data_IF_302543795515
#
_entry.id   IF_302543795515
#
_cell.length_a   1.000
_cell.length_b   1.000
_cell.length_c   1.000
_cell.angle_alpha   90.00
_cell.angle_beta   90.00
_cell.angle_gamma   90.00
#
_symmetry.space_group_name_H-M   'P 1'
#
loop_
_entity.id
_entity.type
_entity.pdbx_description
1 polymer ?
#
# COMPACT_ATOMS: atom_id res chain seq x y z
N UNK A 1 2.23 -45.31 38.65
CA UNK A 1 2.82 -44.65 38.39
C UNK A 1 2.63 -43.78 37.04
N UNK A 2 1.49 -43.29 36.56
CA UNK A 2 1.19 -42.73 35.67
C UNK A 2 1.87 -41.51 35.74
N UNK A 3 3.13 -40.63 34.87
CA UNK A 3 3.07 -39.36 34.79
C UNK A 3 2.04 -38.58 34.25
N UNK A 4 1.04 -37.89 34.71
CA UNK A 4 0.34 -36.99 33.83
C UNK A 4 1.38 -35.61 33.19
N UNK A 5 1.27 -35.54 31.97
CA UNK A 5 1.77 -34.25 31.60
C UNK A 5 0.47 -33.27 31.71
N UNK A 6 1.15 -32.24 32.45
CA UNK A 6 1.10 -31.06 32.51
C UNK A 6 0.72 -30.38 30.89
N UNK A 7 -0.51 -30.31 30.38
CA UNK A 7 -0.82 -29.43 29.51
C UNK A 7 -1.28 -28.22 29.51
N UNK A 8 -0.52 -26.79 29.55
CA UNK A 8 -0.38 -25.29 29.72
C UNK A 8 -1.82 -25.26 29.57
N UNK A 9 -2.47 -24.74 30.13
CA UNK A 9 -4.11 -24.15 29.41
C UNK A 9 -4.05 -23.22 28.29
N UNK A 10 -3.11 -22.25 28.57
CA UNK A 10 -2.41 -20.91 28.18
C UNK A 10 -2.76 -21.64 26.29
N UNK A 11 -2.11 -22.52 25.98
CA UNK A 11 -1.26 -22.82 24.41
C UNK A 11 -2.62 -23.04 23.86
N UNK A 12 -3.74 -24.04 24.44
CA UNK A 12 -4.68 -23.98 23.89
C UNK A 12 -5.98 -23.30 23.54
N UNK A 13 -5.89 -22.04 24.78
CA UNK A 13 -6.46 -21.14 24.34
C UNK A 13 -6.01 -19.92 23.22
N UNK A 14 -4.86 -19.99 23.21
CA UNK A 14 -4.38 -18.86 21.87
C UNK A 14 -4.76 -20.00 20.56
N UNK A 15 -4.32 -21.18 20.20
CA UNK A 15 -4.31 -22.07 19.34
C UNK A 15 -5.78 -22.03 19.13
N UNK A 16 -7.16 -22.13 20.10
CA UNK A 16 -8.18 -21.97 19.71
C UNK A 16 -8.86 -20.22 19.47
N UNK A 17 -8.22 -19.29 19.69
CA UNK A 17 -8.58 -17.87 18.92
C UNK A 17 -7.95 -17.55 17.92
N UNK A 18 -6.76 -18.52 17.11
CA UNK A 18 -6.17 -18.38 15.87
C UNK A 18 -7.44 -19.41 15.41
N UNK A 19 -7.81 -20.52 15.55
CA UNK A 19 -9.03 -21.21 14.53
C UNK A 19 -10.18 -20.71 14.70
N UNK A 20 -10.32 -19.42 15.24
CA UNK A 20 -11.49 -18.59 15.05
C UNK A 20 -11.43 -17.46 14.13
N UNK A 21 -9.81 -17.02 13.74
CA UNK A 21 -9.69 -15.73 13.21
C UNK A 21 -9.37 -16.16 11.45
N UNK A 22 -10.07 -17.84 11.24
CA UNK A 22 -10.12 -18.02 9.88
C UNK A 22 -9.05 -17.83 8.51
N UNK A 23 -7.72 -16.88 9.19
CA UNK A 23 -6.92 -17.42 8.34
C UNK A 23 -5.44 -16.66 9.26
N UNK A 24 -4.91 -17.79 9.44
CA UNK A 24 -3.53 -17.59 10.76
C UNK A 24 -2.42 -17.02 9.58
N UNK A 25 -1.93 -15.87 9.94
CA UNK A 25 -0.62 -15.08 8.91
C UNK A 25 0.40 -15.35 10.26
N UNK A 26 1.42 -16.06 9.49
CA UNK A 26 2.47 -16.27 9.78
C UNK A 26 3.75 -15.61 9.70
N UNK A 27 4.64 -14.98 9.87
CA UNK A 27 5.13 -13.95 10.26
C UNK A 27 6.76 -14.55 10.03
N UNK A 28 7.27 -14.33 9.23
CA UNK A 28 8.94 -15.11 9.06
C UNK A 28 9.86 -14.25 8.69
N UNK A 29 11.00 -14.10 8.97
CA UNK A 29 12.00 -12.72 8.83
C UNK A 29 12.86 -13.70 7.77
N UNK A 30 13.42 -13.11 6.95
CA UNK A 30 14.28 -13.82 5.76
C UNK A 30 15.14 -13.10 5.43
N UNK A 31 15.99 -12.93 5.33
CA UNK A 31 17.17 -11.68 5.17
C UNK A 31 17.46 -10.31 6.12
N UNK A 32 16.48 -10.53 7.38
CA UNK A 32 15.95 -9.10 7.58
C UNK A 32 15.07 -8.40 6.87
N UNK A 33 14.75 -8.85 6.13
CA UNK A 33 12.80 -7.97 6.38
C UNK A 33 11.64 -9.06 6.14
N UNK A 34 10.96 -8.59 7.13
CA UNK A 34 9.77 -9.60 8.15
C UNK A 34 8.62 -9.89 6.06
N UNK A 35 8.30 -11.19 6.36
CA UNK A 35 7.79 -11.60 5.06
C UNK A 35 6.62 -12.20 5.87
N UNK A 36 5.29 -11.93 5.24
CA UNK A 36 4.03 -12.72 6.27
C UNK A 36 3.54 -13.82 5.28
N UNK A 37 3.31 -15.04 5.43
CA UNK A 37 2.93 -16.50 5.09
C UNK A 37 1.80 -16.99 5.22
N UNK A 38 1.07 -16.71 4.11
CA UNK A 38 -0.52 -17.36 4.31
C UNK A 38 -0.75 -18.53 4.24
N UNK A 39 -1.25 -19.27 5.43
CA UNK A 39 -0.82 -21.00 5.77
C UNK A 39 -2.78 -20.93 4.97
N UNK A 40 -2.76 -21.44 4.03
CA UNK A 40 -4.24 -21.75 3.37
C UNK A 40 -4.71 -21.39 2.26
N UNK A 41 -4.32 -21.64 0.98
CA UNK A 41 -4.16 -21.73 0.08
C UNK A 41 -5.43 -22.07 -0.57
N UNK A 42 -6.43 -22.41 -0.26
CA UNK A 42 -7.73 -22.74 -0.84
C UNK A 42 -7.87 -21.67 -1.79
N UNK A 43 -8.26 -22.06 -2.98
CA UNK A 43 -8.49 -20.87 -4.30
C UNK A 43 -10.37 -20.83 -4.01
N UNK A 44 -10.08 -19.10 -3.52
CA UNK A 44 -11.50 -18.70 -3.31
C UNK A 44 -12.42 -19.16 -4.29
N UNK A 45 -13.58 -19.60 -4.35
CA UNK A 45 -14.23 -19.99 -5.89
C UNK A 45 -14.99 -18.65 -5.80
N UNK A 46 -15.03 -18.36 -7.15
CA UNK A 46 -15.16 -17.15 -7.56
C UNK A 46 -16.76 -16.67 -7.24
N UNK A 47 -16.98 -16.22 -6.28
CA UNK A 47 -18.74 -16.04 -5.75
C UNK A 47 -18.77 -14.62 -7.14
N UNK A 48 -20.30 -14.76 -6.69
CA UNK A 48 -20.60 -13.58 -7.86
C UNK A 48 -19.88 -11.96 -7.25
N UNK A 49 -19.48 -11.05 -8.16
CA UNK A 49 -19.04 -9.73 -7.42
C UNK A 49 -17.58 -10.04 -6.55
N UNK A 50 -17.26 -11.12 -6.99
CA UNK A 50 -15.72 -11.36 -6.13
C UNK A 50 -14.62 -10.84 -7.22
N UNK A 51 -13.42 -9.85 -7.10
CA UNK A 51 -12.44 -9.22 -8.32
C UNK A 51 -11.27 -9.33 -7.25
N UNK A 52 -9.70 -9.19 -7.97
CA UNK A 52 -8.66 -8.80 -7.50
C UNK A 52 -8.17 -7.35 -7.94
N UNK A 53 -7.55 -6.81 -7.25
CA UNK A 53 -6.18 -5.83 -7.41
C UNK A 53 -5.29 -5.77 -7.07
N UNK A 54 -4.51 -5.00 -8.05
CA UNK A 54 -2.77 -5.12 -7.70
C UNK A 54 -2.40 -3.53 -7.01
N UNK A 55 -1.74 -3.97 -6.14
CA UNK A 55 -1.20 -2.42 -5.52
C UNK A 55 0.39 -2.55 -5.51
N UNK A 56 0.60 -1.55 -6.52
CA UNK A 56 2.93 -1.01 -6.58
C UNK A 56 2.95 0.50 -6.19
N UNK A 57 3.96 0.14 -5.70
CA UNK A 57 4.38 1.39 -4.66
C UNK A 57 5.95 1.87 -5.47
N UNK A 58 6.35 3.19 -5.20
CA UNK A 58 7.60 3.60 -4.79
C UNK A 58 8.80 2.88 -5.76
N UNK A 59 8.15 3.57 -7.13
CA UNK A 59 8.98 3.08 -8.37
C UNK A 59 9.99 3.87 -8.53
N UNK A 60 10.01 5.20 -8.19
CA UNK A 60 11.38 5.89 -8.08
C UNK A 60 12.12 6.06 -9.32
N UNK A 61 11.24 6.27 -10.46
CA UNK A 61 12.03 6.36 -11.80
C UNK A 61 12.78 7.97 -12.03
N UNK A 62 14.14 7.49 -12.12
CA UNK A 62 15.01 8.20 -12.10
C UNK A 62 16.29 7.78 -11.00
N UNK A 63 15.93 7.27 -9.97
CA UNK A 63 17.22 6.43 -9.23
C UNK A 63 18.04 5.67 -9.86
N UNK A 64 19.40 6.09 -9.37
CA UNK A 64 20.02 5.66 -10.07
C UNK A 64 21.40 4.99 -8.70
N UNK A 65 21.14 4.53 -7.71
CA UNK A 65 22.38 4.68 -7.03
C UNK A 65 22.33 3.23 -6.35
N UNK A 66 23.36 2.47 -5.96
CA UNK A 66 23.89 1.46 -5.23
C UNK A 66 22.35 0.30 -5.05
N UNK A 67 21.47 1.08 -4.77
CA UNK A 67 20.47 0.26 -3.69
C UNK A 67 19.76 -0.28 -4.79
N UNK A 68 19.46 0.23 -5.78
CA UNK A 68 19.22 -0.32 -7.27
C UNK A 68 19.66 0.68 -8.49
N UNK A 69 20.66 0.42 -9.26
CA UNK A 69 21.27 1.10 -10.18
C UNK A 69 19.91 1.68 -11.23
N UNK A 70 19.15 0.16 -11.71
CA UNK A 70 18.21 0.32 -12.81
C UNK A 70 16.55 0.10 -12.16
N UNK A 71 15.91 0.93 -11.70
CA UNK A 71 15.02 1.33 -11.13
C UNK A 71 13.86 0.73 -12.39
N UNK A 72 13.70 1.16 -13.45
CA UNK A 72 13.09 1.19 -14.24
C UNK A 72 12.99 -0.39 -15.19
N UNK A 73 14.05 -1.46 -14.96
CA UNK A 73 13.77 -2.75 -15.08
C UNK A 73 13.12 -3.84 -13.81
N UNK A 74 13.34 -2.96 -12.67
CA UNK A 74 12.33 -3.46 -11.54
C UNK A 74 10.99 -3.18 -11.95
N UNK A 75 10.82 -1.93 -12.04
CA UNK A 75 9.17 -1.86 -12.46
C UNK A 75 9.03 -2.72 -13.61
N UNK A 76 9.56 -3.14 -14.50
CA UNK A 76 9.11 -3.88 -15.78
C UNK A 76 8.68 -5.04 -15.19
N UNK A 77 9.83 -6.01 -14.35
CA UNK A 77 9.55 -6.98 -13.68
C UNK A 77 8.11 -6.97 -12.96
N UNK A 78 7.90 -5.74 -12.04
CA UNK A 78 6.30 -5.74 -11.35
C UNK A 78 5.43 -5.88 -12.67
N UNK A 79 5.31 -5.23 -13.93
CA UNK A 79 4.39 -5.78 -14.72
C UNK A 79 4.73 -6.98 -15.27
N UNK A 80 5.88 -7.42 -15.43
CA UNK A 80 6.07 -8.72 -16.00
C UNK A 80 5.41 -10.09 -15.08
N UNK A 81 5.34 -9.37 -13.55
CA UNK A 81 4.58 -10.15 -12.60
C UNK A 81 2.95 -10.09 -12.49
N UNK A 82 2.53 -9.04 -12.78
CA UNK A 82 1.18 -8.83 -12.92
C UNK A 82 0.69 -9.40 -14.31
N UNK A 83 1.10 -9.72 -15.20
CA UNK A 83 0.82 -9.85 -16.32
C UNK A 83 0.87 -11.88 -15.89
N UNK A 84 1.30 -12.20 -14.73
CA UNK A 84 1.46 -13.97 -15.09
C UNK A 84 0.72 -14.32 -13.69
N UNK A 85 -0.14 -12.62 -13.20
CA UNK A 85 -0.85 -13.50 -11.96
C UNK A 85 -2.16 -14.45 -13.05
N UNK A 86 -2.85 -15.55 -12.18
CA UNK A 86 -3.61 -16.57 -12.66
C UNK A 86 -4.80 -16.08 -13.26
N UNK A 87 -5.20 -15.36 -12.76
CA UNK A 87 -6.46 -14.04 -13.24
C UNK A 87 -5.91 -12.51 -13.06
N UNK A 88 -6.24 -11.99 -14.46
CA UNK A 88 -5.94 -10.69 -14.75
C UNK A 88 -6.83 -9.54 -13.19
N UNK A 89 -5.83 -8.88 -12.74
CA UNK A 89 -6.87 -7.94 -11.64
C UNK A 89 -8.02 -7.20 -12.56
N UNK A 90 -8.90 -6.72 -12.13
CA UNK A 90 -9.89 -5.64 -12.10
C UNK A 90 -9.20 -4.11 -12.32
N UNK A 91 -8.37 -3.78 -11.71
CA UNK A 91 -7.35 -2.60 -12.08
C UNK A 91 -5.90 -2.73 -11.20
N UNK A 92 -4.95 -1.96 -11.43
CA UNK A 92 -4.06 -1.52 -10.41
C UNK A 92 -3.74 -0.16 -9.72
N UNK A 93 -3.48 0.15 -8.66
CA UNK A 93 -3.15 1.00 -7.66
C UNK A 93 -1.98 0.93 -7.47
N UNK A 94 -1.16 2.64 -8.02
CA UNK A 94 0.15 2.91 -7.75
C UNK A 94 0.00 3.93 -6.39
N UNK A 95 0.50 3.35 -4.87
CA UNK A 95 0.25 4.21 -4.18
C UNK A 95 1.33 5.26 -3.88
N UNK A 96 2.23 6.29 -5.22
CA UNK A 96 3.11 7.27 -4.95
C UNK A 96 4.56 6.77 -5.24
N UNK A 97 5.36 7.76 -5.33
CA UNK A 97 6.42 7.86 -5.51
C UNK A 97 6.97 7.17 -6.82
N UNK A 98 6.03 7.62 -7.84
CA UNK A 98 6.51 6.93 -9.99
C UNK A 98 7.62 7.31 -9.92
N UNK A 99 7.74 8.79 -9.56
CA UNK A 99 9.02 9.58 -10.19
C UNK A 99 10.63 9.42 -8.71
N UNK A 100 11.66 9.96 -9.42
CA UNK A 100 12.83 10.43 -7.82
C UNK A 100 12.60 11.53 -7.70
N UNK A 101 12.68 12.72 -8.78
CA UNK A 101 12.63 13.94 -8.54
C UNK A 101 11.53 14.76 -9.19
N UNK A 102 10.62 14.19 -9.35
CA UNK A 102 9.25 15.20 -10.45
C UNK A 102 9.89 15.54 -11.92
N UNK A 103 10.87 14.80 -12.35
CA UNK A 103 11.10 15.74 -13.60
C UNK A 103 10.47 15.21 -14.61
N UNK A 104 10.05 16.08 -15.69
CA UNK A 104 9.20 15.75 -17.35
C UNK A 104 9.95 14.34 -17.65
N UNK A 105 11.29 13.91 -17.67
CA UNK A 105 11.77 13.01 -18.32
C UNK A 105 11.57 11.46 -17.27
N UNK A 106 11.71 11.55 -15.90
CA UNK A 106 10.98 10.84 -15.07
C UNK A 106 9.59 10.03 -15.70
N UNK A 107 8.88 11.28 -15.18
CA UNK A 107 7.30 10.68 -15.68
C UNK A 107 7.09 10.01 -17.33
N UNK A 108 7.81 11.10 -17.90
CA UNK A 108 7.46 10.49 -19.65
C UNK A 108 8.23 8.99 -19.67
N UNK A 109 9.47 8.39 -18.90
CA UNK A 109 10.11 7.15 -18.90
C UNK A 109 8.93 5.92 -18.27
N UNK A 110 8.44 6.90 -16.82
CA UNK A 110 7.12 6.01 -15.93
C UNK A 110 6.16 5.70 -16.92
N UNK A 111 4.93 6.75 -17.22
CA UNK A 111 4.36 6.11 -18.51
C UNK A 111 4.75 5.78 -19.43
N UNK A 112 5.98 5.41 -20.46
CA UNK A 112 6.31 4.08 -21.39
C UNK A 112 6.33 3.43 -20.48
N UNK A 113 6.76 2.86 -19.26
CA UNK A 113 6.46 1.75 -18.70
C UNK A 113 5.33 1.08 -18.47
N UNK A 114 4.93 1.96 -17.94
CA UNK A 114 3.62 1.50 -16.74
C UNK A 114 2.18 1.90 -18.17
N UNK A 115 2.09 2.17 -19.08
CA UNK A 115 1.19 1.64 -20.40
C UNK A 115 1.51 0.22 -20.45
N UNK A 116 2.28 -0.36 -20.16
CA UNK A 116 2.22 -1.67 -20.14
C UNK A 116 1.19 -2.81 -19.89
N UNK A 117 0.41 -1.89 -18.81
CA UNK A 117 -0.40 -2.49 -17.75
C UNK A 117 -1.87 -2.48 -18.63
N UNK A 118 -2.29 -3.21 -18.71
CA UNK A 118 -3.49 -4.02 -19.88
C UNK A 118 -4.52 -2.55 -18.94
N UNK A 119 -4.82 -3.21 -17.45
CA UNK A 119 -5.80 -2.68 -16.55
C UNK A 119 -5.61 -1.65 -16.29
N UNK A 120 -6.86 -0.75 -15.92
CA UNK A 120 -7.06 0.52 -15.51
C UNK A 120 -5.94 0.60 -14.19
N UNK A 121 -5.06 1.79 -14.38
CA UNK A 121 -4.55 2.19 -13.31
C UNK A 121 -4.93 3.63 -12.60
N UNK A 122 -4.62 3.86 -11.11
CA UNK A 122 -5.20 4.59 -10.71
C UNK A 122 -4.08 5.17 -9.71
N UNK A 123 -3.48 6.50 -9.35
CA UNK A 123 -2.73 7.08 -8.91
C UNK A 123 -2.61 7.90 -7.86
N UNK A 124 -2.25 7.72 -6.96
CA UNK A 124 -1.61 8.95 -6.17
C UNK A 124 -0.43 9.43 -5.82
N UNK A 125 0.19 10.59 -5.43
CA UNK A 125 1.52 11.20 -5.66
C UNK A 125 2.30 10.65 -4.24
N UNK A 126 3.42 10.50 -4.43
CA UNK A 126 4.49 10.53 -3.29
C UNK A 126 5.14 11.85 -3.42
N UNK A 127 6.07 11.81 -2.19
CA UNK A 127 6.12 13.30 -1.97
C UNK A 127 7.67 13.48 -3.01
N UNK A 128 7.98 12.21 -3.87
CA UNK A 128 9.12 12.62 -4.98
C UNK A 128 8.44 13.09 -6.04
N UNK A 129 6.85 13.00 -6.29
CA UNK A 129 6.22 13.26 -7.40
C UNK A 129 6.13 14.37 -7.43
N UNK A 130 5.63 15.58 -6.11
CA UNK A 130 5.76 16.69 -6.09
C UNK A 130 6.52 17.77 -6.01
N UNK A 131 7.86 17.43 -5.80
CA UNK A 131 9.04 18.19 -5.54
C UNK A 131 8.91 20.19 -6.94
N UNK A 132 9.10 20.63 -6.26
CA UNK A 132 8.84 22.07 -6.83
C UNK A 132 7.80 22.84 -7.88
N UNK A 133 6.74 21.93 -8.16
CA UNK A 133 5.47 22.31 -8.57
C UNK A 133 4.43 21.97 -8.06
N UNK A 134 4.20 21.46 -6.77
CA UNK A 134 2.96 20.98 -5.73
C UNK A 134 2.17 20.11 -6.40
N UNK A 135 2.98 19.01 -7.66
CA UNK A 135 2.13 18.02 -8.48
C UNK A 135 1.53 18.41 -9.34
N UNK A 136 1.76 19.70 -10.01
CA UNK A 136 1.29 20.17 -10.95
C UNK A 136 1.41 19.06 -12.30
N UNK A 137 2.67 18.57 -12.52
CA UNK A 137 2.97 17.84 -13.62
C UNK A 137 2.10 16.22 -13.31
N UNK A 138 2.16 15.81 -12.20
CA UNK A 138 1.73 14.22 -11.89
C UNK A 138 0.18 14.61 -11.90
N UNK A 139 -0.32 15.22 -11.53
CA UNK A 139 -1.57 15.42 -12.09
C UNK A 139 -2.17 15.85 -13.16
N UNK A 140 -1.55 16.61 -13.88
CA UNK A 140 -1.69 16.52 -15.42
C UNK A 140 -1.36 15.16 -15.97
N UNK A 141 -0.51 14.38 -15.78
CA UNK A 141 -0.61 13.35 -16.88
C UNK A 141 -0.90 12.24 -15.67
N UNK A 142 -1.13 11.46 -14.55
CA UNK A 142 -1.22 10.42 -14.26
C UNK A 142 -2.48 10.09 -13.26
N UNK A 143 -2.95 11.23 -12.63
CA UNK A 143 -4.35 11.70 -11.79
C UNK A 143 -5.28 12.72 -12.22
N UNK A 144 -5.52 12.56 -13.45
CA UNK A 144 -6.26 13.74 -14.23
C UNK A 144 -7.95 13.83 -13.62
N UNK A 145 -8.56 13.03 -13.05
CA UNK A 145 -9.46 12.30 -12.29
C UNK A 145 -9.28 13.51 -11.02
N UNK A 146 -8.49 13.90 -10.18
CA UNK A 146 -8.33 14.53 -9.42
C UNK A 146 -9.16 15.70 -9.20
N UNK A 147 -9.85 16.10 -8.27
CA UNK A 147 -10.34 17.05 -8.02
C UNK A 147 -9.55 18.44 -7.50
N UNK A 148 -10.02 19.78 -7.89
CA UNK A 148 -8.96 20.48 -7.03
C UNK A 148 -8.43 20.57 -5.47
N UNK A 149 -9.51 19.87 -4.73
CA UNK A 149 -8.44 19.69 -3.23
C UNK A 149 -7.66 18.71 -3.43
N UNK A 150 -6.97 17.66 -4.53
CA UNK A 150 -5.93 16.84 -4.95
C UNK A 150 -6.59 15.62 -4.56
N UNK A 151 -7.71 15.19 -4.52
CA UNK A 151 -8.54 14.15 -4.28
C UNK A 151 -9.47 13.70 -5.44
N UNK A 152 -9.72 11.81 -5.10
CA UNK A 152 -10.76 11.79 -5.79
C UNK A 152 -11.53 10.34 -5.43
N UNK A 153 -12.43 9.67 -5.87
CA UNK A 153 -13.04 8.24 -5.23
C UNK A 153 -13.62 7.72 -6.51
N UNK A 154 -13.64 6.93 -6.53
CA UNK A 154 -14.37 5.56 -7.15
C UNK A 154 -15.16 4.53 -7.00
N UNK A 155 -16.13 3.95 -7.32
CA UNK A 155 -16.67 2.15 -7.08
C UNK A 155 -16.14 1.43 -8.15
N UNK A 156 -15.56 0.45 -7.50
CA UNK A 156 -15.91 -0.71 -8.07
C UNK A 156 -16.33 -1.96 -7.64
N UNK A 157 -17.42 -2.73 -8.45
CA UNK A 157 -17.95 -4.25 -7.70
C UNK A 157 -18.52 -3.78 -5.98
N UNK A 158 -19.19 -2.86 -5.69
CA UNK A 158 -19.66 -2.92 -4.32
C UNK A 158 -18.44 -2.32 -3.36
N UNK A 159 -17.26 -2.00 -3.73
CA UNK A 159 -16.57 -1.49 -3.05
C UNK A 159 -16.13 0.26 -3.41
N UNK A 160 -16.03 1.15 -2.37
CA UNK A 160 -15.63 2.49 -2.50
C UNK A 160 -13.65 2.48 -2.43
N UNK A 161 -13.78 3.43 -3.30
CA UNK A 161 -12.07 3.82 -3.56
C UNK A 161 -11.64 5.09 -3.05
N UNK A 162 -11.14 5.72 -2.38
CA UNK A 162 -10.79 6.89 -1.90
C UNK A 162 -9.39 7.29 -2.01
N UNK A 163 -9.09 8.06 -3.17
CA UNK A 163 -7.68 8.51 -3.31
C UNK A 163 -7.44 9.90 -2.67
N UNK A 164 -6.75 9.62 -1.90
CA UNK A 164 -6.49 11.50 -1.00
C UNK A 164 -4.70 11.58 -1.11
N UNK A 165 -4.21 12.78 -1.46
CA UNK A 165 -2.97 12.95 -1.40
C UNK A 165 -2.51 13.78 -0.37
N UNK A 166 -1.76 12.93 0.71
CA UNK A 166 -1.12 13.66 2.30
C UNK A 166 0.62 13.89 2.03
N UNK A 167 1.04 14.51 0.69
CA UNK A 167 2.44 14.53 0.69
C UNK A 167 2.43 16.27 0.00
N UNK A 168 1.70 16.97 0.02
CA UNK A 168 1.88 18.27 -0.17
C UNK A 168 2.39 19.23 0.32
N UNK A 169 2.34 19.36 1.97
CA UNK A 169 3.37 19.55 2.94
C UNK A 169 4.19 19.36 3.43
N UNK A 170 4.87 17.72 2.57
CA UNK A 170 5.91 16.91 3.24
C UNK A 170 7.34 17.51 3.21
N UNK A 171 7.70 18.81 2.15
CA UNK A 171 9.08 19.10 2.40
C UNK A 171 8.93 19.91 3.45
N UNK A 172 7.57 21.01 3.68
CA UNK A 172 7.81 21.50 4.59
C UNK A 172 7.39 21.14 6.66
N UNK A 173 6.98 20.04 6.38
CA UNK A 173 6.07 19.68 8.04
C UNK A 173 7.57 18.17 7.99
N UNK A 174 7.93 17.44 6.77
CA UNK A 174 8.26 16.41 7.40
C UNK A 174 7.65 15.06 7.98
N UNK A 175 6.58 15.66 7.57
CA UNK A 175 4.97 14.33 7.81
C UNK A 175 4.41 15.15 6.60
N UNK A 176 3.38 13.89 6.89
CA UNK A 176 2.35 13.91 6.02
C UNK A 176 0.66 14.59 6.48
N UNK A 177 0.28 15.23 5.52
CA UNK A 177 -1.17 15.65 6.13
C UNK A 177 -1.98 15.79 4.71
N UNK A 178 -2.84 16.02 5.45
CA UNK A 178 -4.53 15.97 4.11
C UNK A 178 -4.44 17.85 3.96
N UNK A 179 -4.48 18.67 4.84
CA UNK A 179 -5.40 20.12 4.87
C UNK A 179 -6.48 20.19 5.08
N UNK A 180 -7.00 20.90 5.32
CA UNK A 180 -8.51 21.11 5.68
C UNK A 180 -9.66 20.92 4.31
N UNK A 181 -9.07 21.43 3.20
CA UNK A 181 -9.82 20.95 1.27
C UNK A 181 -10.22 19.52 1.50
N UNK A 182 -8.34 18.94 1.32
CA UNK A 182 -9.51 17.42 1.00
C UNK A 182 -10.43 16.53 2.45
N UNK A 183 -10.03 17.27 3.46
CA UNK A 183 -10.67 16.52 4.97
C UNK A 183 -12.47 17.25 4.80
N UNK A 184 -12.59 17.89 4.46
CA UNK A 184 -13.92 18.68 4.18
C UNK A 184 -14.45 17.71 2.33
N UNK A 185 -13.56 17.70 1.97
CA UNK A 185 -13.94 16.93 0.15
C UNK A 185 -14.45 15.41 0.74
N UNK A 186 -13.43 14.73 1.88
CA UNK A 186 -13.66 13.29 2.36
C UNK A 186 -15.05 13.63 3.06
N UNK A 187 -14.92 14.36 3.90
CA UNK A 187 -16.62 13.85 4.48
C UNK A 187 -17.66 14.07 4.00
N UNK A 188 -17.51 14.89 2.63
CA UNK A 188 -19.03 15.29 1.74
C UNK A 188 -18.76 14.01 0.81
N UNK A 189 -17.72 13.44 0.48
CA UNK A 189 -17.62 11.89 -0.33
C UNK A 189 -18.40 11.04 0.45
N UNK A 190 -18.34 10.91 1.62
CA UNK A 190 -18.34 9.67 2.49
C UNK A 190 -19.79 9.69 2.64
N UNK A 191 -20.77 10.79 2.71
CA UNK A 191 -21.97 11.54 3.47
C UNK A 191 -22.84 10.51 2.95
N UNK A 192 -23.17 10.48 1.55
CA UNK A 192 -24.32 9.41 0.76
C UNK A 192 -24.03 8.12 1.55
N UNK A 193 -23.06 7.12 1.89
CA UNK A 193 -22.50 5.93 1.85
C UNK A 193 -23.42 5.84 2.78
N UNK A 194 -23.57 4.10 2.67
CA UNK A 194 -23.62 2.68 3.44
C UNK A 194 -22.72 2.79 4.53
N UNK A 195 -22.96 2.29 6.39
CA UNK A 195 -22.37 2.20 6.62
C UNK A 195 -21.48 0.62 6.53
N UNK A 196 -22.19 -0.16 5.69
CA UNK A 196 -22.19 -1.69 5.41
C UNK A 196 -21.22 -1.46 3.72
N UNK A 197 -20.74 -0.51 3.75
CA UNK A 197 -19.72 0.03 2.19
C UNK A 197 -18.36 -0.23 2.94
N UNK A 198 -17.81 -1.26 2.04
CA UNK A 198 -16.27 -1.56 2.33
C UNK A 198 -15.94 -0.21 2.14
N UNK A 199 -14.64 0.19 2.23
CA UNK A 199 -14.14 1.73 2.00
C UNK A 199 -12.31 0.93 1.99
N UNK A 200 -11.64 1.51 0.63
CA UNK A 200 -10.06 1.29 0.49
C UNK A 200 -9.72 2.63 0.23
N UNK A 201 -9.03 2.76 1.20
CA UNK A 201 -8.37 4.50 1.39
C UNK A 201 -6.85 4.20 0.88
N UNK A 202 -6.12 5.30 -0.05
CA UNK A 202 -4.79 4.73 -0.88
C UNK A 202 -4.55 6.39 0.00
N UNK A 203 -3.37 6.01 0.61
CA UNK A 203 -2.45 7.11 0.67
C UNK A 203 -0.42 6.90 0.42
N UNK A 204 -0.11 8.18 0.61
CA UNK A 204 1.32 7.60 0.30
C UNK A 204 2.04 7.41 1.95
N UNK A 205 1.73 8.14 2.65
CA UNK A 205 2.32 8.14 3.64
C UNK A 205 1.47 7.57 4.64
N UNK A 206 1.82 6.78 5.88
CA UNK A 206 1.08 5.81 6.78
C UNK A 206 0.08 6.67 7.12
N UNK A 207 -1.02 6.61 7.68
CA UNK A 207 -2.16 7.32 8.12
C UNK A 207 -2.34 6.92 9.43
N UNK A 208 -0.92 6.74 10.50
CA UNK A 208 -0.95 5.49 11.62
C UNK A 208 0.91 6.41 12.21
N UNK A 209 0.88 7.14 13.35
CA UNK A 209 2.32 7.31 13.91
C UNK A 209 3.25 6.53 13.59
N UNK A 210 3.60 5.92 12.63
CA UNK A 210 4.14 4.90 12.54
C UNK A 210 6.06 4.81 13.08
N UNK A 211 6.82 5.63 12.45
CA UNK A 211 7.81 6.34 12.99
C UNK A 211 7.94 8.08 12.61
N UNK A 212 7.43 8.88 13.16
CA UNK A 212 7.12 10.79 13.22
C UNK A 212 8.75 10.85 12.97
N UNK A 213 9.74 10.17 14.00
CA UNK A 213 11.06 11.10 13.68
C UNK A 213 11.33 11.04 12.35
N UNK A 214 11.03 10.06 11.32
CA UNK A 214 11.50 9.82 9.84
C UNK A 214 10.23 10.29 8.79
N UNK A 215 9.15 10.72 9.47
CA UNK A 215 7.80 11.40 8.75
C UNK A 215 7.05 10.54 8.42
N UNK A 216 7.11 9.09 8.71
CA UNK A 216 5.98 8.19 8.58
C UNK A 216 5.00 8.22 9.88
N UNK A 217 4.10 9.61 9.34
CA UNK A 217 3.42 9.85 9.62
C UNK A 217 1.77 10.75 9.54
N UNK A 218 0.79 10.59 9.17
CA UNK A 218 0.10 11.63 8.72
C UNK A 218 -0.56 12.33 9.65
N UNK A 219 -0.37 13.80 9.73
CA UNK A 219 -0.56 14.68 11.08
C UNK A 219 -1.98 15.14 11.16
N UNK A 220 -3.10 15.00 10.84
CA UNK A 220 -4.66 15.17 10.27
C UNK A 220 -4.92 13.88 10.32
N UNK A 221 -4.62 12.92 9.74
CA UNK A 221 -4.91 11.53 10.05
C UNK A 221 -6.30 11.32 10.74
N UNK A 222 -6.05 11.44 12.26
CA UNK A 222 -7.04 11.42 13.41
C UNK A 222 -8.66 11.85 12.72
N UNK A 223 -8.13 12.93 11.91
CA UNK A 223 -9.91 13.51 11.83
C UNK A 223 -10.07 13.23 10.27
N UNK A 224 -9.12 12.64 9.69
CA UNK A 224 -10.20 11.61 8.13
C UNK A 224 -10.46 10.47 9.03
N UNK A 225 -9.89 9.71 10.10
CA UNK A 225 -9.77 8.58 10.13
C UNK A 225 -11.71 8.73 11.20
N UNK A 226 -11.93 9.95 11.72
CA UNK A 226 -13.00 10.18 12.50
C UNK A 226 -14.38 10.36 11.38
N UNK A 227 -14.22 10.40 10.58
CA UNK A 227 -15.32 10.30 9.14
C UNK A 227 -15.50 8.85 8.65
N UNK A 228 -14.44 7.79 9.00
CA UNK A 228 -14.24 6.53 8.24
C UNK A 228 -14.73 5.27 9.65
N UNK A 229 -15.07 6.14 10.48
CA UNK A 229 -14.79 5.27 12.05
C UNK A 229 -16.02 4.53 11.97
N UNK A 230 -17.80 4.82 10.77
CA UNK A 230 -19.15 4.51 11.03
C UNK A 230 -19.12 3.12 10.10
N UNK A 231 -17.91 3.13 9.36
CA UNK A 231 -18.05 2.16 8.29
C UNK A 231 -17.22 0.72 8.89
N UNK A 232 -17.93 -0.50 8.15
CA UNK A 232 -17.89 -1.69 8.61
C UNK A 232 -16.58 -2.50 8.68
N UNK A 233 -16.31 -1.59 7.16
CA UNK A 233 -14.80 -2.48 6.76
C UNK A 233 -13.96 -1.48 5.92
N UNK A 234 -12.87 -1.00 7.04
CA UNK A 234 -12.14 0.07 5.81
C UNK A 234 -10.30 -0.37 6.01
N UNK A 235 -10.05 -0.32 4.58
CA UNK A 235 -8.35 -0.37 4.40
C UNK A 235 -7.60 0.69 3.85
N UNK A 236 -6.66 0.82 4.57
CA UNK A 236 -5.67 1.91 4.47
C UNK A 236 -4.59 1.24 3.60
N UNK A 237 -4.25 1.62 2.11
CA UNK A 237 -3.08 0.88 1.53
C UNK A 237 -2.76 2.23 1.41
N UNK A 238 -0.82 2.34 1.67
CA UNK A 238 -0.24 2.85 1.70
C UNK A 238 1.51 2.25 1.03
N UNK A 239 2.63 3.55 0.75
CA UNK A 239 3.95 3.42 0.14
C UNK A 239 4.96 3.81 1.31
N UNK A 240 5.57 4.67 0.88
CA UNK A 240 6.48 5.40 1.76
C UNK A 240 7.49 4.69 2.55
N UNK A 241 7.18 3.74 3.10
CA UNK A 241 8.19 2.62 3.75
C UNK A 241 8.92 1.84 3.09
N UNK A 242 8.75 1.59 2.29
CA UNK A 242 9.30 0.24 1.12
C UNK A 242 9.35 -1.13 1.83
N UNK A 243 8.72 -1.09 3.08
CA UNK A 243 8.45 -2.95 3.98
C UNK A 243 6.95 -2.98 4.18
N UNK A 244 6.60 -4.23 4.16
CA UNK A 244 5.24 -4.78 4.73
C UNK A 244 4.94 -4.44 6.16
N UNK A 245 4.34 -3.43 6.25
CA UNK A 245 4.01 -3.72 7.79
C UNK A 245 2.39 -3.24 7.81
N UNK A 246 1.71 -4.15 8.67
CA UNK A 246 0.57 -4.54 8.82
C UNK A 246 0.15 -3.76 10.76
N UNK A 247 -0.89 -3.14 10.30
CA UNK A 247 -1.50 -2.59 11.77
C UNK A 247 -3.31 -2.82 11.55
N UNK A 248 -4.13 -3.13 12.72
CA UNK A 248 -5.68 -3.36 12.44
C UNK A 248 -5.56 -2.48 14.22
N UNK A 249 -6.76 -1.88 14.04
CA UNK A 249 -7.40 -0.71 14.94
C UNK A 249 -8.92 -0.79 14.63
N UNK A 250 -9.67 -2.06 15.59
CA UNK A 250 -10.90 -2.20 14.93
C UNK A 250 -11.33 -2.35 13.92
N UNK A 251 -11.87 -1.20 13.02
CA UNK A 251 -12.63 -2.15 11.70
C UNK A 251 -11.81 -1.36 10.63
N UNK A 252 -10.69 -0.45 11.10
CA UNK A 252 -9.51 0.04 10.16
C UNK A 252 -8.63 -0.92 10.12
N UNK A 253 -8.07 -1.69 8.80
CA UNK A 253 -6.76 -1.93 8.82
C UNK A 253 -5.78 -1.31 7.78
N UNK A 254 -4.62 -0.92 8.28
CA UNK A 254 -3.49 -0.56 7.83
C UNK A 254 -2.49 -1.44 7.35
N UNK A 255 -1.97 -0.86 5.45
CA UNK A 255 -1.42 -2.11 4.74
C UNK A 255 0.00 -1.29 4.09
N UNK A 256 1.64 -1.11 4.38
CA UNK A 256 2.14 -0.56 3.81
C UNK A 256 2.67 -1.57 2.60
N UNK A 257 2.89 -0.97 1.86
CA UNK A 257 3.76 -1.63 0.25
C UNK A 257 5.31 -1.81 0.41
N UNK A 258 5.60 -3.47 -0.28
CA UNK A 258 6.63 -3.33 -0.68
C UNK A 258 7.00 -1.98 -1.78
N UNK A 259 8.49 -1.29 -1.89
CA UNK A 259 8.64 -0.78 -3.26
C UNK A 259 8.94 -1.94 -4.62
N UNK A 260 8.58 -0.98 -5.58
CA UNK A 260 9.40 -1.81 -6.83
C UNK A 260 10.69 -1.37 -7.34
N UNK A 261 11.09 0.03 -6.68
CA UNK A 261 12.46 0.14 -6.73
C UNK A 261 13.62 -0.61 -5.88
N UNK A 262 13.29 0.16 -4.64
CA UNK A 262 14.42 -0.51 -3.51
C UNK A 262 14.27 -0.19 -2.01
N UNK A 263 14.62 -1.43 -1.59
CA UNK A 263 14.07 -1.49 0.26
C UNK A 263 14.52 -0.48 0.80
N UNK A 264 13.95 0.12 2.01
CA UNK A 264 14.43 1.02 3.05
C UNK A 264 14.63 0.64 4.10
N UNK A 265 15.52 1.34 5.25
CA UNK A 265 15.99 0.78 6.59
C UNK A 265 14.54 0.73 7.53
N UNK A 266 14.93 0.07 8.32
CA UNK A 266 13.82 -0.49 9.48
C UNK A 266 13.48 1.09 10.15
N UNK A 267 12.90 1.46 10.95
CA UNK A 267 12.78 2.55 11.90
C UNK A 267 13.51 2.41 12.99
N UNK A 268 14.08 3.38 13.13
CA UNK A 268 15.54 3.43 13.96
C UNK A 268 16.43 2.91 13.58
N UNK A 269 17.01 1.96 12.40
CA UNK A 269 18.32 1.99 11.95
C UNK A 269 19.22 3.00 11.62
N UNK A 270 19.52 3.87 11.88
CA UNK A 270 20.74 4.91 11.80
C UNK A 270 19.73 6.14 11.71
N UNK A 271 20.58 7.26 11.30
CA UNK A 271 19.92 8.78 11.46
C UNK A 271 18.39 8.95 10.61
N UNK A 272 18.53 8.07 9.84
CA UNK A 272 16.67 9.05 8.76
C UNK A 272 16.49 7.47 7.65
N UNK A 273 15.54 7.75 7.37
CA UNK A 273 14.87 6.95 5.78
C UNK A 273 16.21 6.94 5.22
N UNK A 274 16.56 5.99 4.60
CA UNK A 274 17.42 5.81 3.15
C UNK A 274 17.38 4.20 2.70
N UNK A 275 17.75 4.58 1.46
CA UNK A 275 17.83 2.92 0.68
C UNK A 275 18.85 1.94 1.33
N UNK A 276 18.18 0.87 1.25
CA UNK A 276 19.14 -0.14 1.43
C UNK A 276 19.96 -1.19 0.25
N UNK A 277 21.32 -1.31 0.10
CA UNK A 277 21.85 -1.97 -0.55
C UNK A 277 21.31 -3.65 -0.18
N UNK A 278 21.15 -4.35 -0.45
CA UNK A 278 21.25 -5.68 -1.03
C UNK A 278 22.13 -6.06 -1.89
N UNK A 279 22.26 -7.51 -1.58
CA UNK A 279 23.27 -8.25 -2.75
C UNK A 279 22.19 -8.37 -4.04
N UNK A 280 22.97 -7.99 -4.96
CA UNK A 280 22.13 -7.98 -6.73
C UNK A 280 21.20 -9.31 -6.92
N UNK A 281 21.71 -9.96 -6.55
CA UNK A 281 20.58 -11.67 -6.46
C UNK A 281 19.38 -11.51 -5.63
N UNK A 282 19.64 -10.79 -4.63
CA UNK A 282 18.97 -10.56 -3.42
C UNK A 282 17.70 -9.19 -3.97
N UNK A 283 17.60 -8.48 -4.22
CA UNK A 283 17.15 -6.62 -4.58
C UNK A 283 15.68 -7.99 -5.00
N UNK A 284 15.44 -8.87 -6.07
CA UNK A 284 13.96 -8.87 -6.78
C UNK A 284 12.95 -10.08 -5.39
N UNK A 285 13.74 -10.33 -4.61
CA UNK A 285 13.40 -11.22 -3.63
C UNK A 285 12.95 -9.98 -2.11
N UNK A 286 13.39 -9.08 -2.14
CA UNK A 286 12.83 -7.64 -1.54
C UNK A 286 11.97 -7.10 -2.20
N UNK A 287 12.04 -6.60 -3.40
CA UNK A 287 10.81 -5.87 -3.66
C UNK A 287 9.97 -6.70 -4.54
N UNK A 288 8.21 -6.04 -4.37
CA UNK A 288 7.39 -6.73 -4.99
C UNK A 288 6.17 -6.07 -5.45
N UNK A 289 4.95 -6.47 -5.53
CA UNK A 289 3.30 -6.35 -5.86
C UNK A 289 2.90 -7.18 -4.44
N UNK A 290 1.75 -6.19 -4.76
CA UNK A 290 0.50 -6.70 -3.82
C UNK A 290 -0.86 -7.01 -4.34
N UNK A 291 -1.65 -7.97 -4.69
CA UNK A 291 -2.75 -8.68 -5.19
C UNK A 291 -3.49 -8.51 -4.19
N UNK A 292 -4.71 -7.96 -4.08
CA UNK A 292 -6.33 -7.84 -2.65
C UNK A 292 -7.46 -8.32 -3.52
N UNK A 293 -7.25 -9.80 -2.85
CA UNK A 293 -8.58 -10.35 -3.67
C UNK A 293 -9.59 -9.76 -2.58
N UNK A 294 -10.82 -9.20 -3.01
CA UNK A 294 -12.22 -8.88 -2.63
C UNK A 294 -13.38 -9.73 -3.08
N UNK A 295 -13.97 -9.99 -1.99
CA UNK A 295 -14.77 -11.00 -1.72
C UNK A 295 -15.99 -10.39 -1.11
N UNK A 296 -17.70 -10.34 -1.32
CA UNK A 296 -18.80 -9.80 -0.80
C UNK A 296 -18.85 -10.33 0.55
N UNK A 297 -17.89 -11.18 0.90
CA UNK A 297 -18.37 -11.47 2.66
C UNK A 297 -17.45 -11.82 3.76
N UNK A 298 -16.26 -11.54 2.87
CA UNK A 298 -15.06 -11.72 3.49
C UNK A 298 -14.37 -10.32 3.67
N UNK A 299 -12.86 -9.87 4.72
CA UNK A 299 -12.26 -9.26 4.48
C UNK A 299 -11.25 -8.67 3.23
N UNK A 300 -11.13 -7.97 3.02
CA UNK A 300 -9.85 -8.18 2.05
C UNK A 300 -8.74 -9.25 2.31
N UNK A 301 -8.12 -9.95 1.48
CA UNK A 301 -7.42 -10.65 1.28
C UNK A 301 -6.16 -10.14 0.66
N UNK A 302 -4.62 -9.90 1.41
CA UNK A 302 -3.68 -9.66 1.06
C UNK A 302 -2.50 -10.69 0.32
N UNK A 303 -1.80 -10.35 -0.60
CA UNK A 303 -0.90 -11.53 -1.00
C UNK A 303 0.38 -10.94 -1.80
N UNK A 304 1.45 -10.81 -0.79
CA UNK A 304 2.72 -9.42 -1.49
C UNK A 304 3.41 -10.93 -2.21
N UNK A 305 3.65 -10.41 -3.31
CA UNK A 305 4.16 -11.02 -4.24
C UNK A 305 5.84 -10.53 -5.03
N UNK A 306 6.92 -10.91 -4.47
CA UNK A 306 8.42 -11.02 -4.79
C UNK A 306 8.42 -11.07 -6.52
N UNK A 307 9.49 -9.90 -6.75
CA UNK A 307 9.81 -9.51 -8.14
C UNK A 307 10.60 -10.77 -8.70
N UNK A 308 10.89 -11.71 -8.06
CA UNK A 308 12.10 -12.91 -8.01
C UNK A 308 11.28 -14.13 -9.01
#
# INVERSE_FOLDING_TARGET
MTEERDVNPNRRRVLQCMAWAGTGLVWTVVGGVPKSLQLGGEAIAAESGSFSFVQISDSHIGFNKEANPDPNATLQAALDRIAKLPKPPALVVHTGDVTQLSKPAEFDTAAEILNGIKQPVRYIPGEHDVIGDDGKQFFERLAKEATPARSYSFDHAGVHFVAMTNVLSFEKSHAGGFGSDQLEWLEKDLKGLSASTPIVVLTHVPMWPLYPQWGWATEDAPQALSYLKRFGSVTVLNGHIHQIVQKVEGKVTYQTAMSTAFPAAKAGEGPGPRPLKVPAEQLRHVLGIREVAVTPTHPLVLTDITLA
#
